data_IF_476856398890
#
_entry.id   IF_476856398890
#
_cell.length_a   1.000
_cell.length_b   1.000
_cell.length_c   1.000
_cell.angle_alpha   90.00
_cell.angle_beta   90.00
_cell.angle_gamma   90.00
#
_symmetry.space_group_name_H-M   'P 1'
#
loop_
_entity.id
_entity.type
_entity.pdbx_description
1 polymer ?
#
# COMPACT_ATOMS: atom_id res chain seq x y z
N UNK A 1 -2.07 1.68 -25.04
CA UNK A 1 -2.53 1.27 -24.00
C UNK A 1 -1.64 0.46 -22.41
N UNK A 2 -1.29 0.51 -21.16
CA UNK A 2 -0.88 -0.25 -20.56
C UNK A 2 -1.97 -0.71 -19.44
N UNK A 3 -2.01 -2.70 -20.08
CA UNK A 3 -2.87 -3.51 -19.60
C UNK A 3 -3.00 -3.49 -17.77
N UNK A 4 -4.04 -3.17 -17.19
CA UNK A 4 -3.91 -3.10 -15.19
C UNK A 4 -3.14 -4.38 -15.23
N UNK A 5 -2.61 -4.40 -14.19
CA UNK A 5 -2.33 -6.66 -14.07
C UNK A 5 -3.21 -6.35 -12.84
N UNK A 6 -3.97 -7.58 -13.12
CA UNK A 6 -5.17 -8.17 -12.45
C UNK A 6 -3.88 -8.78 -10.95
N UNK A 7 -4.49 -8.88 -10.12
CA UNK A 7 -3.74 -8.96 -8.65
C UNK A 7 -3.59 -10.55 -8.44
N UNK A 8 -3.41 -11.29 -9.80
CA UNK A 8 -3.10 -12.98 -9.62
C UNK A 8 -4.88 -13.34 -9.47
N UNK A 9 -5.69 -13.11 -9.44
CA UNK A 9 -6.77 -13.50 -9.03
C UNK A 9 -7.20 -13.23 -7.30
N UNK A 10 -6.65 -12.77 -6.84
CA UNK A 10 -6.85 -11.99 -5.50
C UNK A 10 -7.91 -11.24 -5.36
N UNK A 11 -8.89 -10.93 -4.47
CA UNK A 11 -9.75 -10.01 -4.37
C UNK A 11 -8.74 -9.09 -3.71
N UNK A 12 -9.05 -7.53 -3.69
CA UNK A 12 -8.60 -6.43 -3.15
C UNK A 12 -8.09 -6.63 -1.70
N UNK A 13 -9.10 -7.36 -0.74
CA UNK A 13 -9.23 -7.33 0.74
C UNK A 13 -8.00 -8.87 0.85
N UNK A 14 -7.62 -9.73 0.35
CA UNK A 14 -6.68 -10.67 0.16
C UNK A 14 -5.52 -10.43 -0.23
N UNK A 15 -5.34 -9.66 -1.52
CA UNK A 15 -3.86 -8.97 -1.13
C UNK A 15 -3.47 -7.95 -0.61
N UNK A 16 -4.46 -7.32 0.83
CA UNK A 16 -3.91 -6.22 1.57
C UNK A 16 -3.73 -7.18 2.65
N UNK A 17 -4.14 -8.28 3.11
CA UNK A 17 -4.11 -9.04 4.35
C UNK A 17 -2.54 -10.02 3.58
N UNK A 18 -2.46 -10.74 2.88
CA UNK A 18 -1.34 -11.18 2.36
C UNK A 18 0.03 -10.20 2.70
N UNK A 19 -0.27 -8.67 1.71
CA UNK A 19 0.96 -7.99 2.10
C UNK A 19 1.27 -7.31 3.34
N UNK A 20 0.12 -7.34 4.35
CA UNK A 20 0.29 -6.72 5.52
C UNK A 20 1.21 -7.96 6.37
N UNK A 21 0.84 -9.23 6.09
CA UNK A 21 2.06 -10.32 6.55
C UNK A 21 3.13 -10.62 5.90
N UNK A 22 3.32 -10.52 4.82
CA UNK A 22 4.36 -10.29 4.13
C UNK A 22 5.37 -9.33 4.16
N UNK A 23 5.02 -8.26 4.39
CA UNK A 23 5.94 -6.70 4.18
C UNK A 23 5.21 -5.89 5.06
N UNK A 24 4.88 -6.49 6.38
CA UNK A 24 4.31 -4.95 7.53
C UNK A 24 4.84 -3.98 7.65
N UNK A 25 5.80 -3.59 6.91
CA UNK A 25 6.72 -2.20 7.19
C UNK A 25 6.29 -1.56 5.61
N UNK A 26 5.90 -2.07 4.78
CA UNK A 26 5.20 -1.02 3.39
C UNK A 26 4.18 -0.25 4.36
N UNK A 27 3.38 -0.81 5.25
CA UNK A 27 2.21 -0.09 5.55
C UNK A 27 2.75 0.54 7.03
N UNK A 28 3.68 -0.01 7.97
CA UNK A 28 4.03 1.05 8.72
C UNK A 28 4.55 2.49 8.20
N UNK A 29 3.80 3.67 8.53
CA UNK A 29 3.53 5.06 7.94
C UNK A 29 4.55 5.37 8.75
N UNK A 30 5.96 5.57 8.45
CA UNK A 30 6.94 6.18 9.23
C UNK A 30 6.58 7.90 9.13
N UNK A 31 5.98 8.44 10.67
CA UNK A 31 5.42 9.48 10.96
C UNK A 31 6.15 10.65 10.33
N UNK A 32 7.31 10.27 9.83
CA UNK A 32 8.31 11.61 9.03
C UNK A 32 7.90 11.69 7.74
N UNK A 33 7.08 11.17 7.29
CA UNK A 33 6.76 11.26 6.20
C UNK A 33 5.05 11.84 6.33
N UNK A 34 4.85 11.80 7.08
CA UNK A 34 3.20 12.24 7.80
C UNK A 34 2.95 13.71 8.00
N UNK A 35 4.15 14.35 8.01
CA UNK A 35 4.10 16.28 7.99
C UNK A 35 3.76 16.59 6.42
N UNK A 36 2.82 16.50 6.23
CA UNK A 36 2.10 17.79 5.50
C UNK A 36 2.95 18.88 5.72
N UNK A 37 3.73 19.40 4.96
CA UNK A 37 4.11 21.07 5.46
C UNK A 37 2.68 21.81 5.56
N UNK A 38 3.44 22.98 6.15
CA UNK A 38 2.49 23.98 6.34
C UNK A 38 2.28 24.40 4.72
N UNK A 39 0.88 24.47 4.44
CA UNK A 39 0.33 24.98 3.19
C UNK A 39 0.19 26.48 3.77
N UNK A 40 1.51 27.22 3.15
CA UNK A 40 1.35 28.59 3.19
C UNK A 40 1.24 28.85 1.60
#
# INVERSE_FOLDING_TARGET
>A
ARRLKTLGGLTPYEYICKIWTSEPDRFILNPIHQMPGLNT
#
